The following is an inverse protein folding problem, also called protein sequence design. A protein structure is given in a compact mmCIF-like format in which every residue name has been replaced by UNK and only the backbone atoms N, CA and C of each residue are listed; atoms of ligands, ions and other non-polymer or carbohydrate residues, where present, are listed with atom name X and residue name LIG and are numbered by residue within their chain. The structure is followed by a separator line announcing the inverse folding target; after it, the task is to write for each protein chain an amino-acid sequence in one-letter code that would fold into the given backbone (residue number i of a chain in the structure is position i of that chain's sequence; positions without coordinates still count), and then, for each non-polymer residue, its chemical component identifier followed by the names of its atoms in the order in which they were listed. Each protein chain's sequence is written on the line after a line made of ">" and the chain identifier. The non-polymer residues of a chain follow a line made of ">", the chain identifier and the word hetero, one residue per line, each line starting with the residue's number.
data_IF_652650145104
#
_entry.id   IF_652650145104
#
_cell.length_a   1.000
_cell.length_b   1.000
_cell.length_c   1.000
_cell.angle_alpha   90.00
_cell.angle_beta   90.00
_cell.angle_gamma   90.00
#
_symmetry.space_group_name_H-M   'P 1'
#
loop_
_entity.id
_entity.type
_entity.pdbx_description
1 polymer ?
#
# COMPACT_ATOMS: atom_id res chain seq x y z
N UNK A 1 -12.70 16.00 0.21
CA UNK A 1 -13.28 14.66 0.02
C UNK A 1 -13.40 14.30 1.58
N UNK A 2 -14.22 14.09 2.17
CA UNK A 2 -14.24 14.20 3.42
C UNK A 2 -13.71 12.40 3.67
N UNK A 3 -13.87 11.33 5.06
CA UNK A 3 -13.72 10.52 4.53
C UNK A 3 -14.18 9.13 4.29
N UNK A 4 -16.14 9.18 4.56
CA UNK A 4 -17.15 8.75 3.92
C UNK A 4 -16.65 8.56 2.61
N UNK A 5 -16.73 9.91 1.85
CA UNK A 5 -16.77 10.19 0.42
C UNK A 5 -15.54 9.09 -0.12
N UNK A 6 -14.20 9.33 0.68
CA UNK A 6 -13.21 8.26 -0.34
C UNK A 6 -13.46 6.94 0.28
N UNK A 7 -14.08 6.46 1.13
CA UNK A 7 -14.31 5.05 1.44
C UNK A 7 -15.41 4.70 0.25
N UNK A 8 -16.32 5.21 0.29
CA UNK A 8 -17.51 4.79 -0.97
C UNK A 8 -16.96 4.73 -2.42
N UNK A 9 -16.38 5.47 -2.55
CA UNK A 9 -15.40 6.22 -4.03
C UNK A 9 -14.31 5.24 -4.40
N UNK A 10 -13.82 4.34 -3.69
CA UNK A 10 -12.61 3.70 -3.72
C UNK A 10 -12.37 2.53 -4.63
N UNK A 11 -11.75 2.61 -5.50
CA UNK A 11 -11.66 1.99 -7.02
C UNK A 11 -10.42 0.94 -7.04
N UNK A 12 -10.49 -0.41 -7.58
CA UNK A 12 -9.00 -1.25 -7.61
C UNK A 12 -8.82 -0.38 -8.89
N UNK A 13 -7.53 -0.03 -9.03
CA UNK A 13 -7.06 0.48 -10.39
C UNK A 13 -5.57 -0.76 -10.71
N UNK A 14 -5.67 -0.73 -11.96
CA UNK A 14 -4.80 -1.69 -12.78
C UNK A 14 -4.41 -0.59 -13.88
N UNK A 15 -4.44 0.50 -14.21
CA UNK A 15 -3.68 1.29 -14.65
C UNK A 15 -3.12 2.58 -14.04
N UNK A 16 -1.83 2.31 -13.81
CA UNK A 16 -0.69 3.13 -13.25
C UNK A 16 0.27 3.95 -14.12
N UNK A 17 0.67 4.73 -13.97
CA UNK A 17 1.56 5.76 -14.16
C UNK A 17 3.30 5.20 -13.92
N UNK A 18 3.98 5.04 -14.71
CA UNK A 18 5.68 4.82 -14.84
C UNK A 18 5.96 5.26 -13.27
N UNK A 19 6.01 6.55 -13.12
CA UNK A 19 6.69 7.20 -12.29
C UNK A 19 6.76 6.65 -10.71
N UNK A 20 8.19 6.46 -10.49
CA UNK A 20 8.05 5.77 -9.24
C UNK A 20 7.50 6.94 -8.09
N UNK A 21 6.70 5.94 -6.79
CA UNK A 21 6.06 6.84 -5.86
C UNK A 21 7.43 7.27 -5.02
N UNK A 22 7.48 8.36 -4.36
CA UNK A 22 8.24 9.11 -3.81
C UNK A 22 8.45 8.24 -2.24
N UNK A 23 9.36 8.06 -1.52
CA UNK A 23 9.50 7.62 -0.29
C UNK A 23 8.89 8.31 0.87
N UNK A 24 8.70 9.37 0.88
CA UNK A 24 7.85 10.24 1.85
C UNK A 24 6.10 10.07 1.91
N UNK A 25 5.83 10.05 0.59
CA UNK A 25 4.81 9.12 0.42
C UNK A 25 4.34 7.64 0.75
N UNK A 26 5.25 6.94 0.85
CA UNK A 26 5.04 5.44 1.25
C UNK A 26 5.55 5.58 2.42
N UNK A 27 6.07 6.31 3.36
CA UNK A 27 5.72 6.04 4.58
C UNK A 27 4.85 7.06 5.23
N UNK A 28 4.26 7.97 4.39
CA UNK A 28 3.11 8.35 5.25
C UNK A 28 1.81 7.31 5.15
N UNK A 29 1.92 6.87 4.28
CA UNK A 29 1.12 5.49 3.74
C UNK A 29 1.18 4.48 4.91
N UNK A 30 1.96 3.94 5.26
CA UNK A 30 2.65 2.95 6.58
C UNK A 30 2.32 3.24 7.75
N UNK A 31 2.68 4.93 7.80
CA UNK A 31 2.25 5.40 9.51
C UNK A 31 1.01 5.29 9.18
N UNK A 32 -0.15 6.09 8.82
CA UNK A 32 -1.79 5.99 8.24
C UNK A 32 -2.12 4.40 8.88
N UNK A 33 -0.87 3.74 8.14
CA UNK A 33 -1.52 1.91 8.59
C UNK A 33 -1.27 1.68 9.82
N UNK A 34 -0.71 2.02 10.34
CA UNK A 34 -0.07 1.14 11.98
C UNK A 34 -0.78 1.32 12.70
N UNK A 35 -1.85 2.42 11.96
CA UNK A 35 -2.73 3.27 13.83
C UNK A 35 -3.65 2.28 13.69
N UNK A 36 -4.14 1.54 12.76
CA UNK A 36 -5.73 0.55 13.30
C UNK A 36 -4.95 -0.15 13.98
N UNK A 37 -6.77 -0.39 14.60
CA UNK A 37 -6.65 -1.32 16.09
C UNK A 37 -5.92 -2.75 16.22
N UNK A 38 -5.66 -3.10 16.73
CA UNK A 38 -5.02 -4.50 16.80
C UNK A 38 -5.04 -4.78 18.32
N UNK A 39 -4.76 -6.80 18.67
CA UNK A 39 -5.69 -7.37 19.30
C UNK A 39 -4.73 -7.48 20.48
N UNK A 40 -4.96 -6.55 21.66
CA UNK A 40 -3.89 -6.84 22.69
C UNK A 40 -2.87 -5.98 22.01
N UNK A 41 -3.13 -4.75 21.58
CA UNK A 41 -1.66 -3.79 20.82
C UNK A 41 -0.85 -4.88 20.04
N UNK A 42 -0.68 -5.97 19.60
CA UNK A 42 0.31 -6.71 19.16
C UNK A 42 0.74 -6.30 18.74
N UNK A 43 0.00 -5.47 17.26
CA UNK A 43 0.61 -4.40 16.27
C UNK A 43 1.59 -5.66 15.25
N UNK A 44 0.95 -6.51 14.89
CA UNK A 44 1.68 -7.90 13.91
C UNK A 44 1.91 -7.64 12.62
N UNK A 45 2.29 -6.65 12.13
CA UNK A 45 2.34 -5.67 10.88
C UNK A 45 4.01 -6.12 10.39
N UNK A 46 3.94 -6.34 9.01
CA UNK A 46 4.90 -6.70 8.64
C UNK A 46 4.93 -6.16 7.35
N UNK A 47 5.83 -4.95 7.00
CA UNK A 47 5.93 -4.20 5.13
C UNK A 47 6.82 -4.54 4.75
N UNK A 48 7.09 -4.76 3.27
CA UNK A 48 8.08 -5.12 2.61
C UNK A 48 7.90 -4.47 1.30
N UNK A 49 8.49 -3.36 1.04
CA UNK A 49 8.88 -2.07 -0.16
C UNK A 49 9.11 -2.71 -1.18
N UNK A 50 9.04 -3.34 -2.45
CA UNK A 50 9.80 -3.57 -2.98
C UNK A 50 9.38 -2.64 -4.18
N UNK A 51 10.82 -2.09 -4.72
CA UNK A 51 11.52 -0.81 -5.43
C UNK A 51 11.87 -1.72 -7.07
N UNK A 52 12.49 -2.82 -6.57
CA UNK A 52 13.27 -3.39 -8.12
C UNK A 52 12.30 -4.05 -8.88
N UNK A 53 12.65 -3.57 -10.15
CA UNK A 53 11.46 -3.87 -11.22
C UNK A 53 11.78 -5.09 -11.15
N UNK A 54 12.71 -5.84 -11.43
CA UNK A 54 12.78 -7.45 -11.66
C UNK A 54 12.30 -8.41 -10.54
N UNK A 55 12.46 -7.79 -9.52
CA UNK A 55 11.69 -8.64 -8.15
C UNK A 55 10.03 -8.02 -8.44
N UNK A 56 9.38 -6.97 -8.82
CA UNK A 56 8.43 -6.99 -9.12
C UNK A 56 7.75 -7.81 -10.31
N UNK A 57 8.19 -8.12 -11.16
CA UNK A 57 8.24 -8.81 -12.61
C UNK A 57 7.77 -10.18 -11.99
N UNK A 58 9.17 -11.18 -11.36
CA UNK A 58 8.52 -12.02 -10.77
C UNK A 58 7.72 -12.42 -9.77
N UNK A 59 7.59 -11.04 -9.11
CA UNK A 59 5.94 -11.80 -8.40
C UNK A 59 5.23 -11.71 -9.27
N UNK A 60 4.90 -10.55 -10.23
CA UNK A 60 3.82 -10.49 -11.16
C UNK A 60 3.24 -11.87 -11.61
N UNK A 61 4.83 -12.59 -12.19
CA UNK A 61 4.15 -14.08 -12.59
C UNK A 61 3.64 -14.96 -11.78
N UNK A 62 3.25 -14.64 -10.45
CA UNK A 62 2.84 -15.55 -9.18
C UNK A 62 1.07 -15.01 -9.22
N UNK A 63 0.74 -13.95 -10.12
CA UNK A 63 0.34 -13.44 -9.94
C UNK A 63 -0.96 -14.00 -10.68
N UNK A 64 -2.65 -14.12 -10.42
CA UNK A 64 -3.49 -14.91 -10.99
C UNK A 64 -3.90 -14.49 -12.26
#
# INVERSE_FOLDING_TARGET
>A
MDVFEVINTTRAMRRLKPDPVPDDLVWKVLDGAIRAPSGGNRQPWNFIVVRDEGTKKKIAEWYL
#
